data_IF_305599254700
#
_entry.id   IF_305599254700
#
_cell.length_a   1.000
_cell.length_b   1.000
_cell.length_c   1.000
_cell.angle_alpha   90.00
_cell.angle_beta   90.00
_cell.angle_gamma   90.00
#
_symmetry.space_group_name_H-M   'P 1'
#
loop_
_entity.id
_entity.type
_entity.pdbx_description
1 polymer ?
#
# COMPACT_ATOMS: atom_id res chain seq x y z
N UNK A 1 -3.60 -23.06 -6.32
CA UNK A 1 -4.49 -22.58 -4.80
C UNK A 1 -5.50 -21.44 -4.94
N UNK A 2 -6.44 -21.69 -4.96
CA UNK A 2 -7.32 -20.59 -4.89
C UNK A 2 -7.09 -19.89 -3.32
N UNK A 3 -7.06 -18.83 -3.53
CA UNK A 3 -6.79 -17.65 -2.30
C UNK A 3 -7.77 -17.03 -1.76
N UNK A 4 -7.73 -16.74 -0.63
CA UNK A 4 -9.07 -16.28 0.34
C UNK A 4 -9.55 -14.81 -0.53
N UNK A 5 -10.50 -14.41 -0.40
CA UNK A 5 -11.49 -13.32 -0.75
C UNK A 5 -10.30 -11.82 -0.23
N UNK A 6 -10.29 -12.23 0.89
CA UNK A 6 -9.55 -11.41 1.45
C UNK A 6 -8.44 -11.04 1.30
N UNK A 7 -7.31 -12.19 0.49
CA UNK A 7 -6.22 -12.19 -0.13
C UNK A 7 -6.44 -11.54 -1.61
N UNK A 8 -7.24 -11.68 -1.91
CA UNK A 8 -7.23 -10.92 -3.59
C UNK A 8 -8.12 -9.43 -3.18
N UNK A 9 -8.28 -8.97 -2.24
CA UNK A 9 -8.47 -7.96 -1.99
C UNK A 9 -7.37 -6.87 -1.48
N UNK A 10 -6.58 -7.61 -0.83
CA UNK A 10 -5.50 -7.24 -1.02
C UNK A 10 -4.19 -6.69 -1.77
N UNK A 11 -4.36 -7.84 -2.93
CA UNK A 11 -3.22 -7.45 -4.33
C UNK A 11 -4.20 -7.04 -5.13
N UNK A 12 -5.10 -6.68 -5.44
CA UNK A 12 -6.31 -5.39 -6.14
C UNK A 12 -5.70 -3.90 -5.43
N UNK A 13 -5.62 -3.91 -4.03
CA UNK A 13 -4.90 -3.04 -3.51
C UNK A 13 -3.53 -2.75 -3.97
N UNK A 14 -3.22 -3.22 -4.08
CA UNK A 14 -1.42 -3.30 -3.94
C UNK A 14 -1.28 -2.80 -5.32
N UNK A 15 -1.89 -3.64 -6.31
CA UNK A 15 -1.88 -3.35 -7.73
C UNK A 15 -2.07 -1.68 -8.08
N UNK A 16 -2.69 -1.03 -7.14
CA UNK A 16 -3.81 0.16 -7.87
C UNK A 16 -2.29 1.31 -7.13
N UNK A 17 -2.27 0.97 -5.73
CA UNK A 17 -1.46 1.57 -4.60
C UNK A 17 0.00 1.62 -5.97
N UNK A 18 0.37 0.48 -5.81
CA UNK A 18 1.93 0.56 -6.67
C UNK A 18 1.98 1.28 -7.84
N UNK A 19 0.91 1.01 -8.86
CA UNK A 19 0.75 1.60 -9.89
C UNK A 19 0.74 3.66 -9.81
N UNK A 20 0.00 3.73 -8.85
CA UNK A 20 -0.27 5.47 -8.73
C UNK A 20 1.14 5.45 -8.19
N UNK A 21 1.70 5.16 -7.16
CA UNK A 21 3.10 5.76 -6.87
C UNK A 21 4.00 5.29 -7.84
N UNK A 22 4.19 4.52 -8.40
CA UNK A 22 5.14 4.60 -9.82
C UNK A 22 4.80 5.71 -10.45
N UNK A 23 3.41 5.85 -11.37
CA UNK A 23 2.96 7.14 -12.36
C UNK A 23 3.42 8.37 -11.39
N UNK A 24 3.18 8.33 -10.33
CA UNK A 24 4.02 9.73 -9.72
C UNK A 24 4.86 9.77 -9.25
N UNK A 25 5.86 9.34 -9.73
CA UNK A 25 7.70 8.74 -9.68
C UNK A 25 7.73 8.89 -8.75
N UNK A 26 7.06 8.53 -6.96
CA UNK A 26 7.34 8.25 -6.07
C UNK A 26 8.09 6.63 -5.27
N UNK A 27 9.78 7.30 -4.95
CA UNK A 27 10.16 6.18 -4.47
C UNK A 27 9.39 5.22 -3.24
N UNK A 28 9.24 4.31 -3.36
CA UNK A 28 8.72 3.35 -2.34
C UNK A 28 9.33 1.91 -2.55
N UNK A 29 9.22 1.25 -0.70
CA UNK A 29 9.36 -0.12 -0.95
C UNK A 29 7.80 -0.66 -0.36
N UNK A 30 8.26 -1.79 -0.77
CA UNK A 30 6.91 -2.96 -0.04
C UNK A 30 7.58 -3.75 1.31
N UNK A 31 7.04 -4.03 2.20
CA UNK A 31 7.50 -4.11 3.84
C UNK A 31 6.08 -5.23 3.88
N UNK A 32 6.24 -5.57 4.98
CA UNK A 32 5.57 -6.05 5.74
C UNK A 32 5.55 -7.81 5.35
N UNK A 33 4.30 -7.93 5.57
CA UNK A 33 3.50 -9.77 5.22
C UNK A 33 3.80 -10.12 3.96
N UNK A 34 3.47 -8.89 2.90
CA UNK A 34 3.21 -9.32 1.75
C UNK A 34 4.61 -9.21 1.45
N UNK A 35 6.09 -8.63 1.37
CA UNK A 35 7.19 -8.83 1.10
C UNK A 35 7.21 -10.31 1.52
N UNK A 36 6.88 -10.51 2.16
CA UNK A 36 7.75 -11.78 3.19
C UNK A 36 6.87 -12.77 2.01
N UNK A 37 5.50 -12.69 1.92
CA UNK A 37 4.34 -13.59 1.14
C UNK A 37 5.81 -13.52 -0.52
N UNK A 38 5.85 -12.50 -1.02
CA UNK A 38 6.13 -12.15 -2.47
C UNK A 38 8.33 -13.16 -2.69
N UNK A 39 8.36 -13.21 -1.24
CA UNK A 39 10.09 -13.97 -1.08
C UNK A 39 9.30 -15.35 -0.50
N UNK A 40 8.27 -15.93 -0.75
CA UNK A 40 7.88 -17.55 -0.51
C UNK A 40 7.62 -17.64 1.23
N UNK A 41 6.70 -16.62 2.05
CA UNK A 41 6.15 -16.73 3.24
C UNK A 41 5.29 -16.79 2.74
N UNK A 42 4.30 -17.54 3.96
CA UNK A 42 2.49 -17.55 4.10
C UNK A 42 2.01 -16.53 3.58
N UNK A 43 0.47 -16.63 2.92
CA UNK A 43 -0.55 -16.05 2.48
C UNK A 43 -0.86 -14.57 3.52
N UNK A 44 -0.20 -13.17 3.25
CA UNK A 44 -1.19 -12.37 4.69
C UNK A 44 -2.63 -12.33 4.84
N UNK A 45 -2.69 -12.10 5.89
CA UNK A 45 -4.66 -12.14 6.31
C UNK A 45 -4.91 -10.50 6.77
N UNK A 46 -3.91 -9.35 6.99
CA UNK A 46 -3.61 -8.14 7.53
C UNK A 46 -4.19 -7.01 6.44
N UNK A 47 -3.29 -6.55 6.70
CA UNK A 47 -2.97 -5.26 5.88
C UNK A 47 -1.32 -5.14 4.80
N UNK A 48 -1.05 -3.73 4.09
CA UNK A 48 -0.68 -3.89 3.47
C UNK A 48 0.15 -2.41 3.33
N UNK A 49 1.58 -3.14 3.64
CA UNK A 49 3.09 -1.77 4.00
C UNK A 49 3.29 -1.20 2.54
N UNK A 50 3.00 -0.13 2.40
CA UNK A 50 4.37 0.42 1.56
C UNK A 50 5.04 1.62 2.00
N UNK A 51 6.41 1.64 2.49
CA UNK A 51 7.29 2.45 2.91
C UNK A 51 8.22 3.45 1.86
N UNK A 52 7.74 5.08 2.03
CA UNK A 52 8.45 5.85 1.47
C UNK A 52 9.27 6.91 1.99
N UNK A 53 10.36 7.42 1.52
CA UNK A 53 10.99 8.87 2.05
C UNK A 53 9.98 9.33 2.76
N UNK A 54 10.57 10.03 4.32
CA UNK A 54 9.79 11.18 5.08
C UNK A 54 9.42 12.05 3.69
N UNK A 55 10.02 13.23 3.15
CA UNK A 55 10.08 13.76 2.38
C UNK A 55 9.16 13.51 1.20
N UNK A 56 8.74 12.76 1.19
CA UNK A 56 7.58 11.83 0.07
C UNK A 56 6.57 11.25 0.03
N UNK A 57 6.66 11.50 1.52
CA UNK A 57 4.93 11.43 2.28
C UNK A 57 3.19 11.64 2.07
N UNK A 58 3.95 13.21 1.90
CA UNK A 58 2.47 13.79 1.70
C UNK A 58 2.35 13.90 0.26
N UNK A 59 3.19 13.70 -0.75
CA UNK A 59 3.06 13.21 -2.02
C UNK A 59 2.42 12.26 -2.36
N UNK A 60 2.62 11.51 -1.97
CA UNK A 60 2.31 9.79 -1.61
C UNK A 60 0.87 9.64 -1.02
N UNK A 61 0.59 10.26 -0.18
CA UNK A 61 -0.69 10.16 0.39
C UNK A 61 -1.45 11.43 -0.81
N UNK A 62 -1.03 12.07 -1.39
CA UNK A 62 -1.88 12.69 -2.16
C UNK A 62 -2.33 12.35 -3.48
N UNK A 63 -1.17 11.65 -4.32
CA UNK A 63 -1.37 10.72 -5.64
C UNK A 63 -2.22 9.82 -4.95
N UNK A 64 -1.95 9.17 -4.12
CA UNK A 64 -3.44 8.06 -3.46
C UNK A 64 -4.72 8.37 -3.70
N UNK A 65 -4.71 9.79 -3.10
CA UNK A 65 -6.22 10.52 -2.68
C UNK A 65 -6.39 10.72 -4.43
N UNK A 66 -5.68 11.37 -5.21
CA UNK A 66 -6.32 11.64 -6.48
C UNK A 66 -6.62 10.28 -7.27
N UNK A 67 -5.83 8.87 -7.21
CA UNK A 67 -6.37 7.92 -7.41
C UNK A 67 -7.73 7.41 -7.11
N UNK A 68 -8.27 8.25 -6.34
CA UNK A 68 -9.71 7.77 -5.77
C UNK A 68 -9.44 6.92 -4.68
N UNK A 69 -8.71 7.04 -3.72
CA UNK A 69 -8.31 6.13 -2.64
C UNK A 69 -8.84 6.85 -1.38
N UNK A 70 -9.34 6.47 -0.41
CA UNK A 70 -9.60 7.39 0.95
C UNK A 70 -8.61 7.05 1.68
N UNK A 71 -8.48 8.51 2.17
CA UNK A 71 -6.66 8.50 2.95
C UNK A 71 -6.93 9.53 3.96
N UNK A 72 -6.01 9.06 4.91
CA UNK A 72 -6.11 9.52 6.47
C UNK A 72 -4.33 9.89 6.97
N UNK A 73 -4.09 10.97 7.46
CA UNK A 73 -3.10 11.21 7.94
C UNK A 73 -3.61 11.20 9.68
N UNK A 74 -3.44 10.74 10.13
CA UNK A 74 -3.54 10.43 11.77
C UNK A 74 -2.30 11.31 12.34
N UNK A 75 -2.23 11.14 14.08
CA UNK A 75 -1.37 12.08 14.57
C UNK A 75 -0.14 11.51 14.89
N UNK A 76 -0.32 10.37 14.94
CA UNK A 76 1.08 9.56 14.76
C UNK A 76 2.26 9.85 14.55
N UNK A 77 2.07 10.42 13.30
CA UNK A 77 3.18 11.66 11.95
C UNK A 77 4.61 10.59 11.58
N UNK A 78 4.47 9.15 11.94
CA UNK A 78 4.85 8.23 11.15
C UNK A 78 4.21 7.13 10.11
N UNK A 79 2.63 6.99 10.21
CA UNK A 79 2.27 6.40 9.70
C UNK A 79 0.56 7.39 9.08
N UNK A 80 0.84 6.94 7.74
CA UNK A 80 -0.30 7.02 6.56
C UNK A 80 -1.44 6.22 6.19
N UNK A 81 -2.49 6.58 6.15
CA UNK A 81 -3.61 5.38 5.85
C UNK A 81 -4.44 5.40 4.53
N UNK A 82 -4.27 4.68 3.45
CA UNK A 82 -4.86 4.80 2.35
C UNK A 82 -5.97 3.38 2.03
N UNK A 83 -7.00 3.67 1.84
CA UNK A 83 -8.05 2.67 1.47
C UNK A 83 -8.34 2.01 0.02
N UNK A 84 -8.32 0.75 -0.19
CA UNK A 84 -8.88 0.22 -1.07
C UNK A 84 -10.68 -0.38 -1.26
N UNK A 85 -10.94 0.19 -2.30
CA UNK A 85 -12.17 -0.60 -2.08
C UNK A 85 -12.58 -2.03 -2.36
#
# INVERSE_FOLDING_TARGET
MPHTKSFQALTDTLKLAVATLRDAQIPFMLGGSLAAWARGGPEPQNDLDLMVKPDHAQAALQALADAGMRTENPPEEWLFKAWGG
#
